data_IF_819510601351
#
_entry.id   IF_819510601351
#
_cell.length_a   1.000
_cell.length_b   1.000
_cell.length_c   1.000
_cell.angle_alpha   90.00
_cell.angle_beta   90.00
_cell.angle_gamma   90.00
#
_symmetry.space_group_name_H-M   'P 1'
#
loop_
_entity.id
_entity.type
_entity.pdbx_description
1 polymer ?
#
# COMPACT_ATOMS: atom_id res chain seq x y z
N UNK A 1 -17.60 -33.52 15.12
CA UNK A 1 -16.46 -32.85 14.97
C UNK A 1 -15.08 -33.10 15.26
N UNK A 2 -14.44 -33.09 14.57
CA UNK A 2 -13.02 -33.26 14.09
C UNK A 2 -12.35 -32.57 15.01
N UNK A 3 -11.17 -32.99 15.58
CA UNK A 3 -10.38 -32.25 16.33
C UNK A 3 -8.71 -32.66 16.11
N UNK A 4 -8.19 -31.32 15.31
CA UNK A 4 -6.89 -31.42 14.70
C UNK A 4 -6.20 -30.83 15.92
N UNK A 5 -4.79 -31.48 16.34
CA UNK A 5 -3.76 -30.59 17.02
C UNK A 5 -2.70 -30.44 16.09
N UNK A 6 -2.33 -29.11 16.33
CA UNK A 6 -0.87 -28.78 16.03
C UNK A 6 -0.02 -28.10 16.58
N UNK A 7 0.98 -27.98 16.28
CA UNK A 7 1.86 -27.02 17.49
C UNK A 7 1.62 -25.13 16.94
N UNK A 8 1.42 -25.25 15.80
CA UNK A 8 0.85 -23.79 14.98
C UNK A 8 0.10 -23.76 13.92
N UNK A 9 -0.62 -22.53 14.67
CA UNK A 9 -1.96 -22.49 13.32
C UNK A 9 -2.24 -21.07 12.88
N UNK A 10 -1.79 -20.86 11.70
CA UNK A 10 -2.05 -19.94 11.15
C UNK A 10 -3.30 -19.29 10.05
N UNK A 11 -4.34 -18.24 10.50
CA UNK A 11 -5.24 -17.88 10.11
C UNK A 11 -5.06 -17.15 9.18
N UNK A 12 -5.29 -17.36 7.84
CA UNK A 12 -5.16 -16.26 6.79
C UNK A 12 -3.99 -17.23 5.95
N UNK A 13 -4.15 -17.10 4.20
CA UNK A 13 -3.00 -17.38 3.28
C UNK A 13 -2.99 -16.30 2.55
N UNK A 14 -2.36 -15.15 3.44
CA UNK A 14 -2.40 -13.58 2.91
C UNK A 14 -0.60 -13.76 2.51
N UNK A 15 0.28 -12.80 2.04
CA UNK A 15 1.20 -12.97 2.30
C UNK A 15 2.31 -13.28 3.74
N UNK A 16 1.70 -12.68 4.80
CA UNK A 16 1.86 -12.61 5.78
C UNK A 16 1.76 -14.22 6.42
N UNK A 17 0.53 -14.96 6.13
CA UNK A 17 0.06 -16.30 6.88
C UNK A 17 0.92 -17.17 6.19
N UNK A 18 1.22 -17.09 4.39
CA UNK A 18 2.30 -18.43 3.81
C UNK A 18 3.98 -17.78 4.24
N UNK A 19 4.23 -17.03 4.56
CA UNK A 19 5.91 -16.41 5.16
C UNK A 19 5.49 -17.31 6.47
N UNK A 20 4.46 -16.97 7.34
CA UNK A 20 4.66 -17.70 8.92
C UNK A 20 4.55 -19.06 8.36
N UNK A 21 3.60 -19.75 8.11
CA UNK A 21 3.48 -20.98 7.30
C UNK A 21 4.88 -21.85 6.96
N UNK A 22 5.50 -20.87 6.09
CA UNK A 22 7.16 -21.66 5.72
C UNK A 22 7.67 -21.58 6.66
N UNK A 23 8.14 -20.63 7.51
CA UNK A 23 8.97 -20.47 8.89
C UNK A 23 8.65 -21.09 10.05
N UNK A 24 7.36 -21.15 10.23
CA UNK A 24 7.36 -22.17 11.19
C UNK A 24 7.70 -23.96 10.87
N UNK A 25 7.53 -24.21 9.61
CA UNK A 25 8.03 -24.87 9.14
C UNK A 25 9.04 -25.64 9.48
N UNK A 26 10.09 -24.84 8.51
CA UNK A 26 11.19 -24.38 8.42
C UNK A 26 12.27 -24.83 9.92
N UNK A 27 11.45 -24.28 11.66
CA UNK A 27 11.43 -24.37 12.43
C UNK A 27 11.52 -25.79 13.21
N UNK A 28 10.64 -26.48 12.21
CA UNK A 28 10.55 -27.84 12.68
C UNK A 28 9.29 -28.44 13.41
N UNK A 29 8.42 -27.25 13.33
CA UNK A 29 7.01 -27.36 13.98
C UNK A 29 6.21 -28.35 12.95
N UNK A 30 4.87 -28.00 13.41
CA UNK A 30 3.84 -28.76 12.49
C UNK A 30 2.94 -27.27 12.74
N UNK A 31 2.27 -27.14 11.45
CA UNK A 31 2.19 -26.19 11.23
C UNK A 31 0.01 -26.13 10.14
N UNK A 32 -0.63 -25.81 10.81
CA UNK A 32 -1.90 -25.60 10.29
C UNK A 32 -2.17 -24.25 9.13
N UNK A 33 -2.50 -24.10 7.82
CA UNK A 33 -2.93 -22.77 6.78
C UNK A 33 -4.68 -22.85 6.83
N UNK A 34 -4.83 -22.20 7.66
CA UNK A 34 -6.29 -21.95 7.48
C UNK A 34 -6.87 -20.63 6.72
N UNK A 35 -7.40 -20.93 5.63
CA UNK A 35 -8.48 -19.93 4.39
C UNK A 35 -10.13 -20.23 4.58
N UNK A 36 -10.35 -18.71 4.71
CA UNK A 36 -12.01 -18.80 4.20
C UNK A 36 -12.70 -18.44 3.11
N UNK A 37 -11.51 -17.87 2.50
CA UNK A 37 -11.51 -17.04 0.90
C UNK A 37 -10.99 -17.98 0.06
N UNK A 38 -10.47 -17.00 -1.45
CA UNK A 38 -10.06 -17.42 -2.56
C UNK A 38 -8.39 -17.53 -2.05
N UNK A 39 -7.75 -18.66 -2.34
CA UNK A 39 -6.46 -18.62 -2.34
C UNK A 39 -5.80 -17.27 -3.40
N UNK A 40 -4.68 -17.03 -3.40
CA UNK A 40 -4.36 -16.11 -4.34
C UNK A 40 -3.59 -14.87 -3.66
N UNK A 41 -3.55 -14.66 -2.66
CA UNK A 41 -3.58 -13.31 -1.67
C UNK A 41 -4.13 -11.61 -2.53
N UNK A 42 -4.42 -11.07 -1.49
CA UNK A 42 -5.03 -9.72 -1.67
C UNK A 42 -4.11 -8.99 -2.70
N UNK A 43 -2.44 -9.20 -2.40
CA UNK A 43 -1.75 -8.47 -3.31
C UNK A 43 -1.78 -9.03 -4.78
N UNK A 44 -1.59 -10.23 -4.82
CA UNK A 44 -2.04 -10.69 -6.21
C UNK A 44 -3.09 -10.57 -6.97
N UNK A 45 -4.33 -10.94 -6.29
CA UNK A 45 -5.74 -10.79 -7.19
C UNK A 45 -6.59 -9.76 -7.21
N UNK A 46 -6.68 -8.22 -6.30
CA UNK A 46 -7.12 -7.29 -6.08
C UNK A 46 -6.18 -5.71 -5.90
N UNK A 47 -4.73 -6.14 -5.75
CA UNK A 47 -4.13 -4.79 -4.85
C UNK A 47 -2.67 -4.98 -6.04
N UNK A 48 -1.54 -4.68 -5.28
CA UNK A 48 -0.23 -4.31 -6.05
C UNK A 48 -0.20 -4.86 -7.66
N UNK A 49 -0.35 -5.88 -7.66
CA UNK A 49 -0.47 -6.58 -9.22
C UNK A 49 -1.14 -6.32 -10.32
N UNK A 50 -2.50 -6.12 -10.38
CA UNK A 50 -3.03 -5.65 -11.17
C UNK A 50 -3.90 -4.04 -10.99
N UNK A 51 -3.28 -3.16 -9.90
CA UNK A 51 -3.05 -1.86 -10.02
C UNK A 51 -2.22 -1.43 -10.79
N UNK A 52 -0.51 -2.53 -10.62
CA UNK A 52 0.70 -2.08 -11.58
C UNK A 52 0.46 -2.69 -13.11
N UNK A 53 -0.51 -3.30 -13.29
CA UNK A 53 -0.86 -3.60 -14.49
C UNK A 53 -1.93 -2.83 -15.20
N UNK A 54 -2.73 -2.06 -14.73
CA UNK A 54 -3.32 -0.64 -15.27
C UNK A 54 -2.43 0.60 -15.16
N UNK A 55 -1.74 0.66 -14.33
CA UNK A 55 -0.70 1.70 -14.46
C UNK A 55 0.45 1.92 -15.83
N UNK A 56 0.86 0.55 -16.00
CA UNK A 56 1.81 0.38 -17.56
C UNK A 56 1.01 0.32 -18.35
N UNK A 57 -0.32 -0.04 -18.46
CA UNK A 57 -1.18 0.77 -19.22
C UNK A 57 -1.39 2.31 -19.76
N UNK A 58 -1.95 2.80 -18.48
CA UNK A 58 -1.69 4.50 -18.73
C UNK A 58 -0.50 5.00 -18.85
N UNK A 59 0.74 4.32 -18.68
CA UNK A 59 2.06 5.13 -18.60
C UNK A 59 2.11 4.80 -20.39
N UNK A 60 1.83 4.01 -20.46
CA UNK A 60 2.51 3.96 -22.13
C UNK A 60 1.20 4.78 -23.18
N UNK A 61 -0.14 4.86 -22.77
CA UNK A 61 -1.24 5.71 -22.91
C UNK A 61 -0.39 6.86 -22.81
N UNK A 62 -0.33 7.93 -22.08
CA UNK A 62 0.12 9.00 -21.71
C UNK A 62 1.51 9.08 -22.49
N UNK A 63 2.67 8.27 -22.55
CA UNK A 63 3.91 8.53 -23.35
C UNK A 63 3.60 8.97 -24.70
N UNK A 64 2.65 7.82 -25.27
CA UNK A 64 2.68 8.01 -26.64
C UNK A 64 1.70 9.28 -26.59
N UNK A 65 0.60 9.95 -26.05
CA UNK A 65 -0.15 11.17 -26.66
C UNK A 65 0.95 12.44 -26.29
N UNK A 66 2.41 12.69 -25.55
CA UNK A 66 2.92 13.69 -25.36
C UNK A 66 3.98 13.22 -25.97
N UNK A 67 4.69 12.10 -26.84
CA UNK A 67 5.84 11.95 -27.81
C UNK A 67 6.40 13.03 -28.85
N UNK A 68 5.63 14.10 -29.05
CA UNK A 68 5.39 14.82 -30.06
C UNK A 68 6.83 15.85 -29.82
N UNK A 69 6.52 16.03 -28.12
CA UNK A 69 7.84 17.01 -27.71
C UNK A 69 8.94 16.45 -27.63
N UNK A 70 8.95 14.84 -28.55
CA UNK A 70 10.79 14.50 -29.05
C UNK A 70 10.88 15.09 -30.20
N UNK A 71 9.85 14.95 -30.95
CA UNK A 71 9.72 14.92 -32.88
C UNK A 71 9.07 13.65 -33.29
N UNK A 72 8.36 12.59 -31.99
CA UNK A 72 7.63 11.74 -32.47
C UNK A 72 6.62 12.08 -32.73
N UNK A 73 6.36 11.82 -34.41
CA UNK A 73 4.68 11.97 -34.44
C UNK A 73 3.48 10.81 -34.78
N UNK A 74 2.94 10.60 -34.44
CA UNK A 74 1.62 9.66 -34.10
C UNK A 74 0.60 9.87 -35.25
N UNK A 75 0.78 9.33 -36.53
CA UNK A 75 -0.67 9.88 -37.08
C UNK A 75 -2.03 9.03 -36.84
N UNK A 76 -3.10 9.86 -37.14
CA UNK A 76 -4.37 9.89 -36.41
C UNK A 76 -4.68 9.74 -34.97
N UNK A 77 -5.91 9.30 -34.31
CA UNK A 77 -5.81 9.28 -33.11
C UNK A 77 -5.53 8.31 -32.38
N UNK A 78 -5.17 8.99 -30.91
CA UNK A 78 -4.65 7.93 -29.83
C UNK A 78 -6.16 6.95 -29.85
N UNK A 79 -5.84 5.61 -29.87
CA UNK A 79 -7.40 4.50 -29.32
C UNK A 79 -6.75 3.99 -28.23
N UNK A 80 -7.68 4.07 -27.40
CA UNK A 80 -7.62 3.66 -26.10
C UNK A 80 -8.88 2.44 -26.01
N UNK A 81 -8.27 1.43 -25.89
CA UNK A 81 -9.63 0.08 -26.14
C UNK A 81 -9.55 -0.20 -24.17
N UNK A 82 -11.03 0.08 -23.54
CA UNK A 82 -11.20 0.14 -22.47
C UNK A 82 -10.88 -1.54 -22.17
N UNK A 83 -11.67 -2.53 -22.84
CA UNK A 83 -11.38 -3.33 -23.09
C UNK A 83 -10.72 -4.96 -23.63
N UNK A 84 -10.05 -4.48 -23.84
CA UNK A 84 -8.41 -4.96 -24.28
C UNK A 84 -7.58 -4.33 -22.99
N UNK A 85 -7.48 -3.39 -22.86
CA UNK A 85 -6.47 -2.50 -21.04
C UNK A 85 -6.90 -4.32 -20.36
N UNK A 86 -8.61 -3.98 -20.28
CA UNK A 86 -8.94 -4.74 -19.05
C UNK A 86 -8.63 -6.09 -19.24
N UNK A 87 -8.99 -6.77 -20.36
CA UNK A 87 -8.89 -8.12 -20.73
C UNK A 87 -7.05 -8.27 -20.13
N UNK A 88 -6.27 -7.56 -20.49
CA UNK A 88 -4.31 -8.01 -19.91
C UNK A 88 -4.90 -7.71 -18.63
N UNK A 89 -5.31 -6.78 -17.91
CA UNK A 89 -5.18 -6.85 -16.57
C UNK A 89 -6.01 -7.97 -16.10
N UNK A 90 -6.54 -8.77 -16.52
CA UNK A 90 -7.66 -10.05 -15.55
C UNK A 90 -6.40 -10.90 -16.08
N UNK A 91 -6.15 -11.19 -17.18
CA UNK A 91 -5.34 -12.15 -17.91
C UNK A 91 -3.90 -12.26 -17.10
N UNK A 92 -2.81 -11.20 -17.11
CA UNK A 92 -2.13 -11.08 -16.43
C UNK A 92 -2.19 -11.41 -14.65
N UNK A 93 -3.22 -10.90 -14.34
CA UNK A 93 -3.92 -11.02 -12.78
C UNK A 93 -3.87 -12.46 -12.11
N UNK A 94 -4.90 -12.92 -13.44
CA UNK A 94 -4.86 -14.57 -13.07
C UNK A 94 -3.77 -15.10 -13.27
N UNK A 95 -2.89 -15.35 -13.87
CA UNK A 95 -1.30 -15.84 -13.94
C UNK A 95 -0.55 -15.65 -12.97
N UNK A 96 -0.72 -14.45 -11.98
CA UNK A 96 0.08 -14.02 -10.93
C UNK A 96 -0.63 -14.90 -9.62
N UNK A 97 -2.00 -14.87 -9.59
CA UNK A 97 -2.71 -15.89 -8.67
C UNK A 97 -2.06 -17.27 -8.64
N UNK A 98 -2.43 -17.43 -10.52
CA UNK A 98 -1.76 -18.82 -10.05
C UNK A 98 -0.64 -19.34 -9.69
N UNK A 99 0.37 -18.97 -9.37
CA UNK A 99 1.74 -18.70 -9.02
C UNK A 99 1.17 -19.43 -7.53
N UNK A 100 0.73 -18.46 -6.83
CA UNK A 100 0.31 -18.54 -5.43
C UNK A 100 -0.41 -20.10 -5.30
N UNK A 101 -1.66 -20.01 -6.32
CA UNK A 101 -2.46 -21.08 -5.59
C UNK A 101 -1.65 -22.11 -5.77
N UNK A 102 -0.80 -22.54 -6.82
CA UNK A 102 0.33 -23.51 -7.24
C UNK A 102 1.05 -23.74 -6.12
N UNK A 103 1.24 -22.37 -5.25
CA UNK A 103 2.15 -22.83 -4.32
C UNK A 103 1.54 -23.60 -2.98
N UNK A 104 0.23 -23.00 -2.82
CA UNK A 104 -0.48 -23.55 -1.90
C UNK A 104 -1.26 -25.18 -2.09
N UNK A 105 -1.38 -25.14 -3.52
CA UNK A 105 -1.63 -26.72 -3.61
C UNK A 105 -0.79 -27.54 -3.67
N UNK A 106 0.59 -26.91 -3.66
CA UNK A 106 1.63 -28.22 -3.14
C UNK A 106 2.04 -28.46 -2.03
N UNK A 107 1.45 -27.47 -1.07
CA UNK A 107 1.44 -27.96 0.39
C UNK A 107 0.57 -29.26 0.55
N UNK A 108 1.24 -30.33 1.83
CA UNK A 108 0.24 -30.95 2.14
C UNK A 108 -1.05 -31.16 2.79
N UNK A 109 -1.85 -31.38 2.79
CA UNK A 109 -3.37 -31.75 2.52
C UNK A 109 -3.59 -31.51 3.80
N UNK A 110 -3.07 -32.67 4.67
CA UNK A 110 -2.86 -32.20 6.15
C UNK A 110 -2.32 -30.69 6.74
N UNK A 111 -2.17 -30.18 6.15
CA UNK A 111 -1.39 -28.80 6.77
C UNK A 111 -2.03 -27.46 6.18
N UNK A 112 -3.38 -28.11 5.13
CA UNK A 112 -4.48 -26.76 4.66
C UNK A 112 -5.99 -27.09 5.66
N UNK A 113 -6.52 -26.23 6.08
CA UNK A 113 -7.82 -26.18 6.23
C UNK A 113 -8.98 -24.84 5.04
N UNK A 114 -9.62 -25.57 4.63
CA UNK A 114 -10.48 -24.55 4.21
C UNK A 114 -11.81 -24.15 4.90
N UNK A 115 -11.75 -22.68 5.43
CA UNK A 115 -12.98 -22.14 6.61
C UNK A 115 -12.90 -21.09 6.91
N UNK A 116 -13.57 -20.03 7.41
CA UNK A 116 -13.26 -19.23 8.59
C UNK A 116 -12.72 -19.76 9.88
N UNK A 117 -11.91 -19.31 10.48
CA UNK A 117 -11.55 -19.34 11.97
C UNK A 117 -11.99 -18.65 12.92
N UNK A 118 -12.39 -18.97 13.65
CA UNK A 118 -12.98 -18.27 15.06
C UNK A 118 -12.16 -18.62 16.51
N UNK A 119 -11.70 -17.89 17.65
CA UNK A 119 -11.86 -18.74 18.81
C UNK A 119 -12.27 -18.68 19.34
N UNK A 120 -12.76 -20.16 20.05
CA UNK A 120 -13.43 -20.85 21.14
C UNK A 120 -13.03 -20.26 22.52
N UNK A 121 -11.81 -20.77 22.39
CA UNK A 121 -11.22 -20.16 23.65
C UNK A 121 -9.52 -19.49 23.40
N UNK A 122 -8.48 -19.23 24.52
CA UNK A 122 -6.91 -18.89 24.09
C UNK A 122 -6.32 -19.97 23.14
N UNK A 123 -6.36 -21.14 23.10
CA UNK A 123 -5.67 -22.16 22.00
C UNK A 123 -6.35 -22.91 21.44
N UNK A 124 -7.37 -22.66 21.23
CA UNK A 124 -9.02 -23.83 20.35
C UNK A 124 -9.78 -22.71 19.83
N UNK A 125 -9.70 -23.41 18.56
CA UNK A 125 -10.37 -22.60 17.04
C UNK A 125 -11.15 -23.29 16.52
N UNK A 126 -12.29 -22.38 16.35
CA UNK A 126 -13.34 -23.38 15.18
C UNK A 126 -12.96 -22.78 14.28
N UNK A 127 -13.14 -23.88 13.01
CA UNK A 127 -12.86 -23.92 11.55
C UNK A 127 -14.09 -24.31 10.87
N UNK A 128 -14.93 -23.46 10.51
CA UNK A 128 -15.84 -23.85 9.54
C UNK A 128 -17.20 -24.32 10.72
N UNK A 129 -17.89 -24.93 10.37
CA UNK A 129 -19.20 -25.77 11.68
C UNK A 129 -18.45 -26.86 12.29
N UNK A 130 -17.84 -27.71 11.84
CA UNK A 130 -17.67 -29.30 11.72
C UNK A 130 -16.17 -29.44 12.40
N UNK A 131 -14.87 -28.65 12.28
CA UNK A 131 -13.40 -29.03 12.52
C UNK A 131 -13.39 -27.68 13.72
N UNK A 132 -12.58 -28.33 14.44
CA UNK A 132 -11.60 -28.16 15.93
C UNK A 132 -10.16 -27.68 15.60
N UNK A 133 -9.29 -27.01 15.82
CA UNK A 133 -7.67 -26.63 16.21
C UNK A 133 -7.09 -26.67 17.09
N UNK A 134 -6.70 -27.37 17.59
CA UNK A 134 -5.98 -27.58 19.08
C UNK A 134 -4.26 -26.96 18.39
N UNK A 135 -3.75 -25.70 19.11
CA UNK A 135 -2.81 -25.27 18.86
C UNK A 135 -2.23 -24.83 19.75
N UNK A 136 -1.10 -25.22 19.97
CA UNK A 136 0.24 -24.76 21.13
C UNK A 136 0.30 -23.24 20.80
N UNK A 137 0.33 -22.31 19.63
CA UNK A 137 0.77 -21.01 19.35
C UNK A 137 -0.41 -20.74 18.11
N UNK A 138 -1.01 -19.52 18.07
CA UNK A 138 -1.66 -18.70 16.99
C UNK A 138 -0.94 -17.66 15.93
N UNK A 139 -0.91 -18.04 14.87
CA UNK A 139 -0.73 -16.65 14.01
C UNK A 139 -1.89 -15.48 13.48
N UNK A 140 -2.40 -14.70 13.35
CA UNK A 140 -3.16 -13.84 13.12
C UNK A 140 -2.51 -13.07 11.79
N UNK A 141 -3.33 -13.35 10.72
CA UNK A 141 -2.70 -13.02 9.18
C UNK A 141 -3.96 -12.83 8.46
N UNK A 142 -4.94 -12.07 8.75
CA UNK A 142 -6.61 -12.51 8.45
C UNK A 142 -6.25 -10.89 7.67
N UNK A 143 -5.02 -10.22 7.44
CA UNK A 143 -5.09 -9.06 6.56
C UNK A 143 -6.41 -8.03 6.93
N UNK A 144 -6.29 -7.44 5.81
CA UNK A 144 -7.14 -5.64 5.89
C UNK A 144 -8.53 -5.55 5.38
N UNK A 145 -9.42 -5.30 5.08
CA UNK A 145 -10.41 -4.98 4.10
C UNK A 145 -10.89 -3.40 4.06
N UNK A 146 -10.95 -3.06 2.88
CA UNK A 146 -11.80 -1.26 2.72
C UNK A 146 -12.46 -0.70 3.29
N UNK A 147 -12.67 0.04 3.60
CA UNK A 147 -13.60 0.95 4.17
C UNK A 147 -14.45 1.68 3.74
N UNK A 148 -15.60 1.00 3.70
CA UNK A 148 -17.18 1.73 2.86
C UNK A 148 -18.07 2.20 3.60
N UNK A 149 -18.24 3.78 4.11
CA UNK A 149 -18.80 4.75 4.83
C UNK A 149 -19.92 4.24 4.46
N UNK A 150 -20.82 4.50 4.92
CA UNK A 150 -22.46 4.40 5.36
C UNK A 150 -23.52 5.01 3.87
N UNK A 151 -22.86 6.25 3.41
CA UNK A 151 -23.43 7.24 2.87
C UNK A 151 -23.26 6.67 1.08
N UNK A 152 -21.99 5.90 0.75
CA UNK A 152 -21.90 4.99 -0.28
C UNK A 152 -22.57 3.72 -0.40
N UNK A 153 -22.66 3.27 0.69
CA UNK A 153 -23.24 1.86 0.35
C UNK A 153 -24.57 1.97 0.13
N UNK A 154 -25.49 3.08 0.10
CA UNK A 154 -26.74 3.17 -0.62
C UNK A 154 -26.55 2.71 -1.83
N UNK A 155 -25.62 3.24 -2.64
CA UNK A 155 -25.14 2.92 -4.01
C UNK A 155 -25.34 1.85 -4.91
N UNK A 156 -24.98 1.07 -3.85
CA UNK A 156 -24.86 -0.60 -4.12
C UNK A 156 -23.85 -1.15 -5.14
N UNK A 157 -24.15 -1.74 -6.42
CA UNK A 157 -22.74 -1.51 -7.24
C UNK A 157 -22.15 -0.77 -7.56
N UNK A 158 -23.03 0.07 -7.77
CA UNK A 158 -22.33 1.55 -8.09
C UNK A 158 -21.12 2.20 -7.23
N UNK A 159 -20.71 1.90 -5.79
CA UNK A 159 -19.46 2.52 -5.17
C UNK A 159 -18.86 1.18 -5.10
N UNK A 160 -17.57 1.40 -5.66
CA UNK A 160 -16.71 0.36 -5.72
C UNK A 160 -15.45 0.22 -4.66
N UNK A 161 -14.94 -0.57 -4.35
CA UNK A 161 -13.75 -0.47 -3.48
C UNK A 161 -12.60 -0.52 -4.69
N UNK A 162 -11.56 -0.78 -4.38
CA UNK A 162 -9.85 -1.55 -5.30
C UNK A 162 -10.33 -2.44 -6.07
N UNK A 163 -10.77 -3.10 -4.66
CA UNK A 163 -11.17 -5.27 -5.50
C UNK A 163 -11.82 -4.78 -6.80
N UNK A 164 -13.14 -4.13 -6.93
CA UNK A 164 -13.72 -4.05 -8.31
C UNK A 164 -13.31 -3.41 -9.46
N UNK A 165 -12.16 -2.67 -9.27
CA UNK A 165 -11.77 -1.83 -10.44
C UNK A 165 -11.47 -3.08 -11.40
N UNK A 166 -10.12 -3.97 -11.01
CA UNK A 166 -10.05 -5.06 -12.01
C UNK A 166 -10.86 -6.00 -12.17
N UNK A 167 -12.01 -6.20 -11.93
CA UNK A 167 -13.40 -7.17 -12.17
C UNK A 167 -13.80 -6.91 -13.78
N UNK A 168 -13.82 -5.20 -14.07
CA UNK A 168 -14.15 -4.11 -14.91
C UNK A 168 -13.92 -5.13 -15.89
N UNK A 169 -14.97 -5.25 -17.31
CA UNK A 169 -15.18 -5.34 -18.75
C UNK A 169 -14.57 -4.79 -19.63
N UNK A 170 -15.21 -3.17 -19.22
CA UNK A 170 -14.77 -2.10 -20.03
C UNK A 170 -14.12 -1.08 -18.84
N UNK A 171 -13.46 -0.66 -20.02
CA UNK A 171 -13.17 1.34 -18.68
C UNK A 171 -14.27 2.09 -18.86
N UNK A 172 -14.99 2.92 -17.17
CA UNK A 172 -15.88 3.82 -17.32
C UNK A 172 -15.62 4.89 -18.45
N UNK A 173 -16.62 5.41 -19.01
CA UNK A 173 -16.65 7.05 -19.25
C UNK A 173 -16.21 7.91 -17.79
N UNK A 174 -16.59 8.22 -16.64
CA UNK A 174 -16.60 8.85 -15.48
C UNK A 174 -16.41 8.23 -14.22
N UNK A 175 -15.29 8.68 -13.49
CA UNK A 175 -15.27 8.23 -12.28
C UNK A 175 -15.06 9.09 -11.18
N UNK A 176 -15.46 8.99 -9.84
CA UNK A 176 -15.52 10.06 -8.89
C UNK A 176 -14.45 9.15 -7.97
N UNK A 177 -13.47 9.49 -7.43
CA UNK A 177 -12.21 9.03 -5.95
C UNK A 177 -12.41 9.89 -4.57
N UNK A 178 -12.80 9.01 -3.66
CA UNK A 178 -12.90 9.66 -2.53
C UNK A 178 -12.14 8.72 -1.77
N UNK A 179 -10.70 9.85 -1.90
CA UNK A 179 -9.67 9.58 -0.88
C UNK A 179 -8.43 9.72 -1.50
N UNK A 180 -7.76 10.40 -1.34
CA UNK A 180 -6.34 11.11 -1.73
C UNK A 180 -5.03 10.46 -1.37
N UNK A 181 -5.62 9.09 -0.67
CA UNK A 181 -4.41 8.12 -0.31
C UNK A 181 -3.58 7.51 -1.51
N UNK A 182 -2.79 7.10 -1.29
CA UNK A 182 -1.72 6.03 -2.40
C UNK A 182 -2.82 5.54 -3.34
N UNK A 183 -3.64 4.35 -2.91
CA UNK A 183 -4.45 3.59 -4.07
C UNK A 183 -5.32 4.53 -4.92
N UNK A 184 -5.77 5.79 -3.96
CA UNK A 184 -6.83 6.49 -4.75
C UNK A 184 -6.04 7.50 -6.07
N UNK A 185 -4.85 7.92 -5.52
CA UNK A 185 -3.99 8.84 -6.21
C UNK A 185 -3.20 7.53 -7.58
N UNK A 186 -3.14 6.34 -7.25
CA UNK A 186 -2.58 5.66 -8.27
C UNK A 186 -3.72 5.08 -9.49
N UNK A 187 -4.62 4.48 -8.92
CA UNK A 187 -6.28 4.42 -9.83
C UNK A 187 -6.51 5.90 -10.41
N UNK A 188 -6.64 6.84 -9.77
CA UNK A 188 -7.23 7.89 -10.75
C UNK A 188 -6.35 8.52 -11.31
N UNK A 189 -4.77 8.79 -11.04
CA UNK A 189 -4.28 9.14 -12.08
C UNK A 189 -4.13 8.09 -13.71
N UNK A 190 -4.20 6.82 -13.36
CA UNK A 190 -4.35 5.83 -13.85
C UNK A 190 -5.10 5.75 -15.01
N UNK A 191 -6.67 5.74 -14.38
CA UNK A 191 -7.96 6.02 -15.27
C UNK A 191 -7.65 7.45 -16.05
N UNK A 192 -7.79 8.35 -15.43
CA UNK A 192 -7.13 9.91 -16.04
C UNK A 192 -6.67 9.54 -17.31
N UNK A 193 -5.28 9.05 -17.48
CA UNK A 193 -4.47 8.92 -18.40
C UNK A 193 -5.04 7.62 -19.30
N UNK A 194 -5.55 6.75 -19.16
CA UNK A 194 -6.74 5.78 -19.95
C UNK A 194 -8.02 6.79 -20.50
N UNK A 195 -7.99 7.81 -20.85
CA UNK A 195 -8.88 8.57 -21.05
C UNK A 195 -10.67 8.54 -20.28
N UNK A 196 -10.33 7.94 -18.87
CA UNK A 196 -11.51 8.11 -18.08
C UNK A 196 -11.17 9.34 -17.65
N UNK A 197 -12.84 10.37 -17.32
CA UNK A 197 -13.24 11.85 -16.78
C UNK A 197 -13.32 10.84 -15.14
N UNK A 198 -11.68 11.66 -14.27
CA UNK A 198 -11.75 11.37 -13.07
C UNK A 198 -11.58 12.66 -12.38
N UNK A 199 -12.65 12.74 -11.24
CA UNK A 199 -12.82 13.60 -10.08
C UNK A 199 -12.39 13.21 -8.68
N UNK A 200 -11.09 13.37 -8.18
CA UNK A 200 -10.83 12.91 -6.91
C UNK A 200 -10.94 13.99 -6.11
N UNK A 201 -11.77 13.01 -5.16
CA UNK A 201 -12.26 14.15 -3.56
C UNK A 201 -11.22 13.63 -2.72
N UNK A 202 -11.15 14.45 -1.87
CA UNK A 202 -10.09 14.24 -0.43
C UNK A 202 -10.89 15.41 0.55
N UNK A 203 -11.62 14.88 1.61
CA UNK A 203 -11.81 15.98 2.72
C UNK A 203 -10.84 16.28 3.44
N UNK A 204 -9.55 16.47 3.65
CA UNK A 204 -8.57 16.68 4.96
C UNK A 204 -7.36 17.55 4.13
N UNK A 205 -7.13 17.75 3.11
CA UNK A 205 -6.01 18.08 2.47
C UNK A 205 -5.04 17.05 2.41
N UNK A 206 -5.01 15.63 2.77
CA UNK A 206 -3.77 14.64 2.53
C UNK A 206 -4.13 14.24 0.87
N UNK A 207 -2.33 14.55 0.86
CA UNK A 207 -1.68 14.41 -0.74
C UNK A 207 -1.04 12.68 -0.24
N UNK A 208 -1.55 11.53 -0.55
CA UNK A 208 -0.72 11.00 -0.40
C UNK A 208 0.18 10.34 1.07
N UNK A 209 1.11 10.04 0.84
CA UNK A 209 1.50 9.61 2.39
C UNK A 209 2.29 11.06 3.57
N UNK A 210 2.40 11.69 1.96
CA UNK A 210 3.63 13.36 2.65
C UNK A 210 2.78 13.69 4.12
N UNK A 211 3.83 14.22 4.63
CA UNK A 211 3.55 15.09 6.09
C UNK A 211 4.55 16.32 5.83
N UNK A 212 5.22 16.29 4.90
CA UNK A 212 6.53 17.44 5.18
C UNK A 212 5.30 18.30 3.85
N UNK A 213 5.25 19.59 4.93
CA UNK A 213 3.96 20.87 4.14
C UNK A 213 4.44 21.17 2.58
N UNK A 214 5.50 21.16 1.86
CA UNK A 214 5.73 21.59 0.87
C UNK A 214 5.75 20.68 -0.40
N UNK A 215 6.39 19.51 0.13
CA UNK A 215 6.21 17.77 -0.78
C UNK A 215 5.36 17.79 -0.62
N UNK A 216 4.27 17.84 -0.47
CA UNK A 216 2.84 18.02 0.25
C UNK A 216 2.12 18.79 -0.88
N UNK A 217 2.56 20.12 -0.36
CA UNK A 217 1.95 21.44 -1.48
C UNK A 217 2.15 21.00 -2.82
N UNK A 218 3.50 21.08 -3.02
CA UNK A 218 3.94 20.42 -4.87
C UNK A 218 3.47 19.57 -5.39
N UNK A 219 3.10 18.02 -4.57
CA UNK A 219 2.24 17.14 -4.96
C UNK A 219 0.86 17.53 -5.41
N UNK A 220 0.62 18.23 -4.50
CA UNK A 220 -1.05 18.81 -4.32
C UNK A 220 -0.94 19.75 -6.09
N UNK A 221 -0.32 20.58 -6.53
CA UNK A 221 -0.30 21.00 -7.96
C UNK A 221 0.28 20.34 -8.98
N UNK A 222 0.79 19.18 -8.74
CA UNK A 222 0.96 18.27 -9.63
C UNK A 222 -0.24 17.15 -10.21
N UNK A 223 -0.96 17.11 -9.22
CA UNK A 223 -2.23 16.11 -9.33
C UNK A 223 -3.32 16.66 -9.92
N UNK A 224 -3.05 18.30 -9.49
CA UNK A 224 -4.37 19.39 -10.25
C UNK A 224 -4.00 19.79 -11.52
N UNK A 225 -3.02 19.61 -12.17
CA UNK A 225 -2.68 19.75 -13.46
C UNK A 225 -2.89 18.56 -14.04
N UNK A 226 -2.96 17.22 -13.34
CA UNK A 226 -2.81 16.53 -14.23
C UNK A 226 -4.36 15.86 -14.54
N UNK A 227 -5.59 15.93 -13.97
CA UNK A 227 -6.27 15.76 -13.27
C UNK A 227 -7.42 16.62 -12.60
N UNK A 228 -8.99 16.49 -12.10
CA UNK A 228 -9.70 17.21 -11.12
C UNK A 228 -9.09 16.10 -9.98
N UNK A 229 -8.46 17.09 -9.10
CA UNK A 229 -8.15 17.23 -7.70
C UNK A 229 -8.12 17.92 -6.68
N UNK A 230 -9.28 17.52 -5.70
CA UNK A 230 -9.57 18.44 -4.93
C UNK A 230 -9.35 17.81 -3.34
N UNK A 231 -8.12 18.11 -2.57
CA UNK A 231 -7.93 17.31 -1.75
C UNK A 231 -8.83 17.89 -0.40
N UNK A 232 -9.21 19.05 -0.48
CA UNK A 232 -10.34 19.45 0.56
C UNK A 232 -12.08 19.77 0.34
N UNK A 233 -12.49 18.76 -1.21
CA UNK A 233 -13.68 19.07 -0.87
C UNK A 233 -14.30 17.81 -0.44
N UNK A 234 -15.97 18.71 0.08
CA UNK A 234 -16.51 17.41 1.17
C UNK A 234 -17.57 17.30 0.37
N UNK A 235 -18.32 15.81 0.24
CA UNK A 235 -19.22 15.07 -0.13
C UNK A 235 -20.32 15.41 1.04
N UNK A 236 -21.18 15.95 0.41
CA UNK A 236 -22.44 16.39 1.05
C UNK A 236 -23.66 15.25 0.48
N UNK A 237 -23.88 14.83 -0.56
CA UNK A 237 -24.49 13.83 -1.00
C UNK A 237 -24.12 12.80 -1.74
N UNK A 238 -24.74 11.63 -2.15
CA UNK A 238 -24.43 10.74 -3.20
C UNK A 238 -25.24 10.23 -3.08
N UNK A 239 -26.21 9.86 -3.95
CA UNK A 239 -27.57 9.71 -4.95
C UNK A 239 -27.22 8.33 -6.17
N UNK A 240 -27.88 7.17 -6.11
CA UNK A 240 -27.97 6.53 -7.59
C UNK A 240 -29.12 6.79 -8.27
N UNK A 241 -28.59 7.12 -9.72
CA UNK A 241 -29.85 7.63 -10.68
C UNK A 241 -29.36 6.54 -11.55
N UNK A 242 -30.29 5.21 -11.31
CA UNK A 242 -30.50 4.11 -12.50
C UNK A 242 -29.23 3.67 -12.68
N UNK A 243 -28.25 3.42 -13.72
CA UNK A 243 -26.78 3.23 -13.63
C UNK A 243 -25.65 4.19 -13.83
N UNK A 244 -26.17 5.12 -13.03
CA UNK A 244 -25.37 6.77 -12.39
C UNK A 244 -25.41 6.50 -11.29
N UNK A 245 -24.61 7.20 -10.75
CA UNK A 245 -24.38 8.23 -9.21
C UNK A 245 -24.03 9.52 -9.19
N UNK A 246 -25.27 10.43 -8.92
CA UNK A 246 -24.98 12.11 -9.07
C UNK A 246 -24.67 12.63 -7.35
N UNK A 247 -23.08 12.64 -7.38
CA UNK A 247 -22.68 13.15 -6.20
C UNK A 247 -23.00 15.13 -6.07
N UNK A 248 -23.27 15.77 -4.92
CA UNK A 248 -22.98 16.52 -4.66
C UNK A 248 -22.01 17.07 -3.50
N UNK A 249 -21.25 17.49 -3.65
CA UNK A 249 -19.93 18.24 -2.96
C UNK A 249 -19.36 19.68 -3.00
N UNK A 250 -19.18 20.19 -2.11
CA UNK A 250 -18.13 21.80 -1.67
C UNK A 250 -16.83 21.15 -2.01
N UNK A 251 -16.51 22.33 -3.26
CA UNK A 251 -15.09 21.79 -3.93
C UNK A 251 -14.20 22.78 -3.07
N UNK A 252 -12.99 22.59 -3.36
CA UNK A 252 -11.97 23.37 -2.39
C UNK A 252 -12.17 25.15 -2.48
N UNK A 253 -12.92 25.53 -3.89
CA UNK A 253 -12.91 26.92 -3.79
C UNK A 253 -14.22 27.25 -3.09
N UNK A 254 -14.79 26.61 -2.01
CA UNK A 254 -15.82 26.68 -1.11
C UNK A 254 -17.62 26.39 -2.46
N UNK A 255 -17.07 26.04 -3.61
CA UNK A 255 -18.42 25.95 -4.82
C UNK A 255 -19.09 24.95 -4.41
N UNK A 256 -20.99 24.90 -4.54
CA UNK A 256 -21.28 23.69 -4.67
C UNK A 256 -21.47 23.12 -5.82
N UNK A 257 -21.19 22.16 -6.52
CA UNK A 257 -20.61 21.23 -7.53
C UNK A 257 -21.49 20.00 -7.57
N UNK A 258 -22.93 19.79 -7.82
CA UNK A 258 -23.22 18.64 -8.66
C UNK A 258 -23.06 17.64 -10.17
N UNK A 259 -22.41 16.88 -10.09
CA UNK A 259 -21.48 15.76 -10.92
C UNK A 259 -22.25 14.62 -10.82
N UNK A 260 -22.49 13.79 -12.19
CA UNK A 260 -23.15 12.49 -12.53
C UNK A 260 -21.70 11.56 -12.72
N UNK A 261 -21.45 10.27 -12.10
CA UNK A 261 -20.53 9.10 -12.59
C UNK A 261 -21.30 7.98 -12.77
N UNK A 262 -20.09 7.18 -13.36
CA UNK A 262 -20.92 5.59 -13.42
C UNK A 262 -20.14 4.88 -12.37
N UNK A 263 -19.35 5.36 -11.66
CA UNK A 263 -18.94 4.65 -10.43
C UNK A 263 -18.30 6.04 -9.40
N UNK A 264 -18.50 5.47 -8.08
CA UNK A 264 -17.97 5.93 -7.46
C UNK A 264 -17.03 4.95 -6.81
N UNK A 265 -15.37 5.09 -6.77
CA UNK A 265 -14.58 4.32 -6.36
C UNK A 265 -13.91 5.11 -4.75
N UNK A 266 -14.75 4.14 -4.12
CA UNK A 266 -14.20 4.32 -2.73
C UNK A 266 -12.67 3.89 -2.01
N UNK A 267 -11.70 4.59 -2.00
CA UNK A 267 -10.44 4.80 -1.31
C UNK A 267 -10.33 5.36 0.12
N UNK A 268 -11.41 4.93 0.83
CA UNK A 268 -10.97 5.95 1.90
C UNK A 268 -10.47 5.20 3.26
N UNK A 269 -9.45 4.93 2.95
CA UNK A 269 -8.70 3.53 3.53
C UNK A 269 -9.01 1.82 3.87
N UNK A 270 -8.05 1.46 4.67
CA UNK A 270 -8.44 -0.73 4.94
C UNK A 270 -8.39 -0.41 6.91
N UNK A 271 -9.30 -1.16 7.25
CA UNK A 271 -9.15 -1.31 8.37
C UNK A 271 -9.17 -3.63 8.48
N UNK A 272 -7.84 -3.34 9.81
CA UNK A 272 -7.61 -4.97 9.73
C UNK A 272 -8.66 -5.80 10.05
N UNK A 273 -8.85 -7.00 9.88
CA UNK A 273 -9.83 -7.97 9.40
C UNK A 273 -9.74 -8.91 11.15
N UNK A 274 -9.84 -8.64 12.35
CA UNK A 274 -10.14 -8.83 13.38
C UNK A 274 -11.30 -9.43 13.66
N UNK A 275 -12.25 -8.50 13.12
CA UNK A 275 -13.70 -8.42 14.04
C UNK A 275 -14.75 -9.95 13.66
N UNK A 276 -14.12 -10.63 13.04
CA UNK A 276 -14.46 -12.12 12.51
C UNK A 276 -14.25 -12.91 13.55
N UNK A 277 -12.77 -13.15 14.63
CA UNK A 277 -11.86 -14.28 14.81
C UNK A 277 -13.25 -14.15 16.54
N UNK A 278 -14.17 -13.49 16.81
CA UNK A 278 -14.48 -14.01 18.28
C UNK A 278 -13.62 -13.42 19.48
N UNK A 279 -12.94 -12.81 19.15
CA UNK A 279 -11.51 -12.46 19.97
C UNK A 279 -12.18 -12.42 21.79
N UNK A 280 -13.38 -12.38 21.42
CA UNK A 280 -13.89 -11.68 22.98
C UNK A 280 -14.08 -13.17 23.75
N UNK A 281 -13.90 -14.20 23.09
CA UNK A 281 -13.58 -15.70 23.68
C UNK A 281 -12.22 -15.48 24.32
N UNK A 282 -11.80 -15.04 24.30
CA UNK A 282 -9.84 -15.62 24.83
C UNK A 282 -9.50 -14.41 25.84
N UNK A 283 -8.62 -14.74 26.43
CA UNK A 283 -7.96 -13.90 27.73
C UNK A 283 -7.05 -12.59 26.87
N UNK A 284 -7.32 -12.52 25.82
CA UNK A 284 -6.74 -11.63 24.90
C UNK A 284 -7.31 -10.14 25.63
N UNK A 285 -6.36 -8.97 26.02
CA UNK A 285 -6.33 -7.44 25.80
C UNK A 285 -6.84 -6.91 24.50
N UNK A 286 -7.72 -6.42 24.50
CA UNK A 286 -7.84 -5.83 23.18
C UNK A 286 -8.25 -4.03 23.17
N UNK A 287 -7.75 -3.60 22.19
CA UNK A 287 -7.76 -2.23 22.25
C UNK A 287 -9.43 -1.81 22.11
N UNK A 288 -9.16 -0.04 22.07
CA UNK A 288 -11.14 0.19 21.45
C UNK A 288 -11.57 0.00 20.17
N UNK A 289 -10.91 -0.71 19.46
CA UNK A 289 -10.86 -0.87 18.27
C UNK A 289 -11.45 -2.49 17.46
N UNK A 290 -11.04 -3.06 19.05
CA UNK A 290 -10.74 -4.83 18.82
C UNK A 290 -9.81 -5.55 18.54
N UNK A 291 -8.91 -4.79 18.24
CA UNK A 291 -7.40 -5.64 17.86
C UNK A 291 -6.89 -5.82 19.19
N UNK A 292 -5.76 -7.53 19.25
CA UNK A 292 -5.19 -7.92 19.76
C UNK A 292 -4.11 -6.52 20.43
N UNK A 293 -3.97 -6.24 21.57
CA UNK A 293 -2.89 -5.73 22.41
C UNK A 293 -1.54 -6.11 21.77
N UNK A 294 -0.54 -6.06 21.42
CA UNK A 294 0.49 -6.33 21.16
C UNK A 294 1.97 -5.50 21.23
N UNK A 295 2.68 -6.25 21.38
CA UNK A 295 4.39 -5.79 21.35
C UNK A 295 5.11 -5.62 19.68
N UNK A 296 5.31 -4.16 19.08
CA UNK A 296 5.68 -4.54 18.27
C UNK A 296 6.93 -5.16 17.32
N UNK A 297 7.85 -5.43 18.37
CA UNK A 297 9.07 -5.62 18.60
C UNK A 297 9.01 -7.24 18.13
N UNK A 298 7.94 -7.59 18.82
CA UNK A 298 7.75 -9.21 18.60
C UNK A 298 6.62 -10.08 18.39
N UNK A 299 5.45 -9.20 17.81
CA UNK A 299 4.38 -9.57 17.08
C UNK A 299 3.65 -10.25 18.19
N UNK A 300 3.86 -10.32 19.56
CA UNK A 300 2.97 -11.50 20.20
C UNK A 300 2.00 -10.22 21.01
N UNK A 301 0.83 -11.54 21.33
CA UNK A 301 -0.25 -10.52 21.79
C UNK A 301 -0.05 -10.63 23.40
N UNK A 302 0.12 -9.48 24.16
CA UNK A 302 0.29 -10.03 25.13
C UNK A 302 1.63 -10.98 25.88
N UNK A 303 1.76 -11.81 26.55
CA UNK A 303 2.03 -13.18 27.14
C UNK A 303 1.82 -14.18 26.17
N UNK A 304 0.44 -14.26 25.62
CA UNK A 304 0.11 -15.15 25.13
C UNK A 304 0.96 -15.68 23.85
N UNK A 305 0.67 -16.90 23.61
CA UNK A 305 1.31 -17.56 22.32
C UNK A 305 0.60 -17.53 20.89
N UNK A 306 -0.20 -16.02 20.97
CA UNK A 306 -0.92 -15.08 20.08
C UNK A 306 0.04 -14.25 19.16
N UNK A 307 0.20 -14.52 18.03
CA UNK A 307 1.07 -13.72 17.00
C UNK A 307 0.18 -12.66 15.83
N UNK A 308 0.50 -11.74 15.70
CA UNK A 308 -0.64 -10.69 14.71
C UNK A 308 0.70 -9.98 13.53
N UNK A 309 0.54 -10.67 12.58
CA UNK A 309 1.25 -9.79 11.41
C UNK A 309 0.44 -9.61 9.89
N UNK A 310 1.08 -9.12 9.36
CA UNK A 310 1.00 -7.90 8.71
C UNK A 310 -0.22 -7.19 8.27
N UNK A 311 -1.11 -6.64 7.64
CA UNK A 311 -2.02 -5.72 7.42
C UNK A 311 -3.27 -6.00 8.87
N UNK A 312 -2.89 -7.37 9.38
CA UNK A 312 -4.23 -8.02 10.76
C UNK A 312 -3.39 -7.04 11.86
N UNK A 313 -2.37 -6.42 12.14
CA UNK A 313 -1.87 -5.38 13.15
C UNK A 313 -2.30 -4.15 12.94
N UNK A 314 -2.56 -3.63 11.91
CA UNK A 314 -3.37 -1.98 11.50
C UNK A 314 -1.83 -1.38 11.30
N UNK A 315 -0.12 -1.48 11.67
CA UNK A 315 0.37 -0.74 11.45
C UNK A 315 0.81 -0.09 9.95
N UNK A 316 1.37 -1.39 9.31
CA UNK A 316 2.25 -1.17 8.07
C UNK A 316 1.42 -2.09 6.89
N UNK A 317 0.82 -1.44 6.37
CA UNK A 317 0.11 -2.00 5.00
C UNK A 317 0.51 -2.22 4.15
N UNK A 318 1.57 -3.03 3.86
CA UNK A 318 3.06 -2.98 2.63
C UNK A 318 3.00 -4.10 2.46
N UNK A 319 3.41 -5.21 1.09
CA UNK A 319 3.79 -6.22 0.81
C UNK A 319 5.00 -7.15 1.72
N UNK A 320 5.50 -6.34 1.31
CA UNK A 320 7.23 -6.43 2.47
C UNK A 320 7.44 -6.34 3.47
N UNK A 321 6.82 -5.76 4.19
CA UNK A 321 6.20 -5.58 5.44
C UNK A 321 5.69 -6.74 5.86
N UNK A 322 4.10 -7.08 5.67
CA UNK A 322 3.64 -8.40 6.10
C UNK A 322 4.95 -9.60 6.29
N UNK A 323 5.14 -9.67 4.56
CA UNK A 323 6.12 -11.07 4.78
C UNK A 323 7.38 -11.37 5.51
N UNK A 324 7.78 -10.16 6.07
CA UNK A 324 8.74 -10.36 6.85
C UNK A 324 7.97 -10.30 8.26
N UNK A 325 6.93 -9.60 8.55
CA UNK A 325 6.34 -9.77 9.87
C UNK A 325 6.02 -11.59 9.97
N UNK A 326 5.21 -11.74 9.08
CA UNK A 326 5.08 -13.40 8.92
C UNK A 326 5.79 -14.15 9.04
N UNK A 327 7.20 -14.13 8.71
CA UNK A 327 7.99 -15.09 8.68
C UNK A 327 8.81 -14.86 10.48
N UNK A 328 8.73 -13.80 11.03
CA UNK A 328 9.20 -13.65 12.53
C UNK A 328 7.84 -14.06 12.84
N UNK A 329 6.70 -14.07 12.88
CA UNK A 329 5.67 -14.50 13.70
C UNK A 329 5.35 -15.92 13.63
N UNK A 330 5.63 -16.62 12.47
CA UNK A 330 6.09 -18.02 12.02
C UNK A 330 7.04 -18.57 12.60
N UNK A 331 8.17 -18.06 13.06
CA UNK A 331 9.39 -18.58 13.52
C UNK A 331 8.99 -18.30 15.25
N UNK A 332 8.99 -17.44 16.02
CA UNK A 332 8.37 -17.15 17.25
C UNK A 332 7.09 -17.80 17.78
N UNK A 333 6.31 -17.84 16.88
CA UNK A 333 4.99 -19.30 17.06
C UNK A 333 5.54 -20.47 17.54
N UNK A 334 6.41 -21.33 16.11
CA UNK A 334 7.10 -22.24 16.53
C UNK A 334 8.13 -22.40 17.95
N UNK A 335 8.31 -21.62 18.09
CA UNK A 335 9.78 -21.40 19.36
C UNK A 335 8.96 -21.18 20.55
N UNK A 336 7.76 -20.52 20.62
CA UNK A 336 7.31 -19.97 21.75
C UNK A 336 7.27 -21.22 23.14
N UNK A 337 8.09 -20.48 24.06
CA UNK A 337 8.01 -19.48 24.68
C UNK A 337 9.26 -18.39 24.80
N UNK A 338 9.96 -19.14 23.96
CA UNK A 338 11.49 -18.07 23.30
C UNK A 338 10.77 -17.12 21.81
N UNK A 339 10.28 -16.06 22.21
CA UNK A 339 10.51 -15.06 21.50
C UNK A 339 11.30 -14.07 21.26
N UNK A 340 11.66 -13.99 20.20
CA UNK A 340 12.58 -13.12 19.65
C UNK A 340 11.89 -11.44 19.16
N UNK A 341 12.57 -10.93 19.68
CA UNK A 341 12.48 -9.26 18.55
C UNK A 341 12.62 -9.35 16.93
N UNK A 342 11.45 -8.65 16.18
CA UNK A 342 11.63 -8.91 14.62
C UNK A 342 13.10 -7.79 14.61
N UNK A 343 14.05 -8.11 13.75
CA UNK A 343 14.70 -7.27 13.20
C UNK A 343 14.04 -6.34 11.78
N UNK A 344 13.84 -5.38 11.89
CA UNK A 344 12.98 -4.69 11.12
C UNK A 344 13.84 -3.97 9.82
N UNK A 345 13.84 -3.80 8.95
CA UNK A 345 14.18 -3.27 7.93
C UNK A 345 13.97 -1.71 7.74
N UNK A 346 14.97 -0.78 7.01
CA UNK A 346 14.71 0.40 7.00
C UNK A 346 13.33 0.73 6.12
N UNK A 347 12.41 1.62 7.38
CA UNK A 347 10.93 2.00 6.41
C UNK A 347 11.04 2.43 4.99
N UNK A 348 9.89 1.89 4.18
CA UNK A 348 10.16 2.22 2.67
C UNK A 348 9.04 2.67 2.37
N UNK A 349 8.07 3.25 1.59
CA UNK A 349 6.78 3.25 0.89
C UNK A 349 6.84 3.94 0.04
N UNK A 350 6.21 3.19 -1.44
CA UNK A 350 6.11 4.20 -2.60
C UNK A 350 4.73 3.84 -3.34
N UNK A 351 4.44 4.85 -3.77
CA UNK A 351 3.40 5.25 -4.66
C UNK A 351 3.62 5.54 -6.04
N UNK A 352 2.60 4.34 -7.15
CA UNK A 352 3.79 4.41 -8.66
C UNK A 352 2.65 5.41 -9.33
N UNK A 353 2.37 6.46 -9.28
CA UNK A 353 2.13 7.89 -9.57
C UNK A 353 3.15 8.09 -10.81
N UNK A 354 3.01 9.26 -11.39
CA UNK A 354 3.80 9.69 -12.25
C UNK A 354 3.79 11.12 -12.17
N UNK A 355 4.74 12.23 -11.49
CA UNK A 355 5.75 11.65 -10.96
C UNK A 355 5.83 10.78 -9.82
N UNK A 356 6.26 10.13 -9.28
CA UNK A 356 6.50 8.74 -8.65
C UNK A 356 6.51 9.34 -7.22
N UNK A 357 6.02 8.66 -5.79
CA UNK A 357 5.82 8.99 -4.56
C UNK A 357 6.42 8.15 -3.80
N UNK A 358 7.64 8.47 -2.99
CA UNK A 358 9.10 7.56 -2.17
C UNK A 358 8.49 8.47 -0.40
N UNK A 359 9.04 7.57 0.63
CA UNK A 359 8.86 7.62 1.65
C UNK A 359 9.47 6.75 1.93
N UNK A 360 10.91 7.62 3.21
CA UNK A 360 11.75 6.73 3.49
C UNK A 360 12.03 7.27 5.28
N UNK A 361 12.14 5.90 6.35
CA UNK A 361 12.62 6.20 6.97
C UNK A 361 11.73 7.39 7.55
N UNK A 362 12.18 8.09 8.92
CA UNK A 362 11.20 9.09 9.44
C UNK A 362 10.09 9.99 8.77
N UNK A 363 9.42 9.83 9.13
CA UNK A 363 8.32 11.27 8.57
C UNK A 363 8.72 12.57 8.80
N UNK A 364 8.54 13.52 7.98
CA UNK A 364 9.12 14.90 8.53
C UNK A 364 7.81 15.07 10.13
N UNK A 365 7.19 14.89 10.15
CA UNK A 365 6.15 15.23 11.34
C UNK A 365 6.58 14.09 12.64
N UNK A 366 7.23 13.22 12.30
CA UNK A 366 7.81 12.53 13.51
C UNK A 366 8.65 13.29 14.13
N UNK A 367 9.42 13.83 13.38
CA UNK A 367 10.68 14.00 13.99
C UNK A 367 10.66 15.98 14.55
N UNK A 368 11.51 16.05 15.34
CA UNK A 368 11.23 17.08 16.11
C UNK A 368 12.33 18.57 15.46
N UNK A 369 11.69 19.75 15.32
CA UNK A 369 12.19 20.48 14.18
C UNK A 369 13.62 20.40 14.57
N UNK A 370 13.90 21.11 15.74
CA UNK A 370 15.34 21.41 16.27
C UNK A 370 16.45 20.18 16.00
N UNK A 371 16.11 18.74 15.73
CA UNK A 371 17.02 17.92 16.16
C UNK A 371 17.67 17.55 14.66
N UNK A 372 16.77 18.34 13.21
CA UNK A 372 17.41 18.06 12.25
C UNK A 372 17.54 19.16 11.04
N UNK A 373 17.72 18.95 10.61
CA UNK A 373 17.66 19.84 8.54
C UNK A 373 17.32 18.68 7.84
N UNK A 374 16.90 19.89 6.67
CA UNK A 374 15.99 19.37 5.56
C UNK A 374 17.05 19.69 4.67
N UNK A 375 17.56 18.84 3.37
CA UNK A 375 17.98 19.24 2.65
C UNK A 375 17.20 18.59 1.02
N UNK A 376 17.32 19.93 0.35
CA UNK A 376 15.97 19.93 -0.69
C UNK A 376 16.71 19.94 -2.27
N UNK A 377 15.74 19.37 -2.77
CA UNK A 377 16.04 19.48 -4.34
C UNK A 377 15.10 19.82 -5.28
N UNK A 378 14.65 20.27 -6.10
CA UNK A 378 13.85 20.64 -7.14
C UNK A 378 14.08 19.59 -8.44
N UNK A 379 13.25 18.97 -9.16
CA UNK A 379 13.58 17.91 -10.27
C UNK A 379 13.46 18.86 -11.94
N UNK A 380 13.14 20.35 -11.18
CA UNK A 380 12.56 21.00 -12.29
C UNK A 380 13.50 21.36 -13.41
N UNK A 381 14.84 21.75 -13.42
CA UNK A 381 16.12 22.01 -13.63
C UNK A 381 16.86 20.86 -13.41
N UNK A 382 16.76 20.23 -12.95
CA UNK A 382 17.64 18.73 -13.13
C UNK A 382 18.12 18.09 -14.54
N UNK A 383 19.22 18.00 -14.59
CA UNK A 383 19.70 18.02 -15.82
C UNK A 383 19.21 16.54 -16.97
N UNK A 384 19.10 15.23 -16.27
CA UNK A 384 18.67 14.33 -16.59
C UNK A 384 17.23 14.33 -16.91
N UNK A 385 16.34 14.71 -15.78
CA UNK A 385 14.57 15.10 -15.54
C UNK A 385 14.42 15.65 -16.82
N UNK A 386 15.32 16.89 -17.35
CA UNK A 386 14.42 17.74 -18.65
C UNK A 386 15.08 16.35 -19.83
N UNK A 387 15.82 16.12 -19.79
CA UNK A 387 16.13 15.23 -21.23
C UNK A 387 15.08 14.60 -21.23
N UNK A 388 14.56 14.13 -20.03
CA UNK A 388 13.46 12.72 -20.74
C UNK A 388 12.07 13.65 -20.61
N UNK A 389 12.13 15.06 -20.44
CA UNK A 389 10.78 15.60 -20.10
C UNK A 389 9.99 15.11 -18.82
N UNK A 390 10.71 14.34 -17.81
CA UNK A 390 10.07 14.27 -16.65
C UNK A 390 10.69 15.27 -15.36
N UNK A 391 10.63 16.55 -15.51
CA UNK A 391 11.58 17.27 -14.87
C UNK A 391 10.30 17.78 -14.15
N UNK A 392 9.38 17.42 -13.01
CA UNK A 392 8.56 17.64 -11.89
C UNK A 392 8.72 17.14 -10.65
N UNK A 393 8.86 17.40 -9.61
CA UNK A 393 9.34 16.84 -8.37
C UNK A 393 10.05 17.91 -7.20
N UNK A 394 9.91 17.26 -6.41
CA UNK A 394 10.87 18.00 -5.26
C UNK A 394 11.11 16.66 -4.32
N UNK A 395 12.48 16.63 -3.64
CA UNK A 395 12.98 15.76 -2.56
C UNK A 395 13.15 16.45 -1.20
N UNK A 396 12.49 16.21 -0.29
CA UNK A 396 13.56 16.71 1.22
C UNK A 396 14.18 15.22 1.66
N UNK A 397 15.45 15.69 1.76
CA UNK A 397 16.12 14.47 3.22
C UNK A 397 16.52 15.01 4.20
N UNK A 398 16.33 14.24 5.06
CA UNK A 398 16.41 14.69 6.64
C UNK A 398 17.32 14.32 7.35
N UNK A 399 18.64 15.42 8.16
CA UNK A 399 19.50 14.60 8.18
C UNK A 399 19.37 15.28 9.92
N UNK A 400 19.97 14.30 10.98
CA UNK A 400 20.15 14.25 12.51
C UNK A 400 21.52 15.18 12.62
N UNK A 401 21.15 16.39 13.24
CA UNK A 401 22.11 17.63 13.91
C UNK A 401 23.32 16.92 14.10
N UNK A 402 22.69 15.94 15.55
CA UNK A 402 23.89 15.69 16.21
C UNK A 402 24.86 14.82 15.81
N UNK A 403 24.34 13.39 15.04
CA UNK A 403 24.90 12.54 14.15
C UNK A 403 25.39 12.31 12.78
N UNK A 404 24.86 13.58 12.27
CA UNK A 404 24.96 13.84 10.95
C UNK A 404 24.34 12.64 9.74
N UNK A 405 23.25 11.93 10.98
CA UNK A 405 23.13 10.54 9.90
C UNK A 405 21.83 11.13 9.42
N UNK A 406 21.79 10.36 8.22
CA UNK A 406 20.19 10.63 7.33
C UNK A 406 19.09 9.52 7.83
N UNK A 407 18.13 10.05 8.27
CA UNK A 407 17.57 9.93 9.25
C UNK A 407 15.98 9.39 8.33
N UNK A 408 15.58 10.21 7.47
CA UNK A 408 14.47 9.76 6.46
C UNK A 408 14.39 10.72 4.99
N UNK A 409 13.53 10.65 4.48
CA UNK A 409 12.95 11.33 3.03
C UNK A 409 11.88 11.69 2.96
N UNK A 410 10.98 12.40 1.72
CA UNK A 410 9.86 12.51 1.27
C UNK A 410 10.13 13.08 0.34
N UNK A 411 9.60 12.42 -0.65
CA UNK A 411 9.83 12.73 -2.43
C UNK A 411 8.62 12.58 -3.18
N UNK A 412 8.17 13.27 -4.13
CA UNK A 412 7.58 13.31 -5.49
C UNK A 412 8.88 13.31 -6.47
N UNK A 413 8.97 12.78 -7.47
CA UNK A 413 9.06 12.60 -8.70
C UNK A 413 9.95 11.52 -9.38
N UNK A 414 10.98 12.08 -10.73
CA UNK A 414 11.06 10.99 -11.47
C UNK A 414 12.11 9.71 -11.25
N UNK A 415 11.84 8.30 -11.05
CA UNK A 415 12.64 7.35 -10.62
C UNK A 415 12.48 7.20 -9.47
N UNK A 416 11.23 7.41 -8.22
CA UNK A 416 11.07 7.38 -7.13
C UNK A 416 11.30 6.50 -6.52
N UNK A 417 10.88 5.18 -6.75
CA UNK A 417 11.46 3.88 -6.65
C UNK A 417 12.41 3.23 -6.48
N UNK A 418 13.22 3.58 -7.65
CA UNK A 418 14.83 2.99 -7.64
C UNK A 418 15.48 4.15 -6.66
N UNK A 419 15.39 5.14 -6.25
CA UNK A 419 16.33 6.19 -5.79
C UNK A 419 15.65 5.83 -4.05
N UNK A 420 14.07 5.80 -4.04
CA UNK A 420 13.60 5.28 -2.21
C UNK A 420 14.19 3.86 -1.73
N UNK A 421 15.08 2.59 -2.95
CA UNK A 421 15.59 1.75 -2.37
C UNK A 421 16.98 2.34 -2.43
N UNK A 422 17.90 2.80 -2.53
CA UNK A 422 18.60 3.69 -2.22
C UNK A 422 18.96 3.99 -1.10
N UNK A 423 18.39 4.98 -0.35
CA UNK A 423 18.21 5.91 0.54
C UNK A 423 17.32 4.81 1.48
N UNK A 424 16.75 3.81 1.60
CA UNK A 424 16.62 2.95 2.57
C UNK A 424 17.57 2.10 2.48
N UNK A 425 18.50 1.48 1.94
CA UNK A 425 19.75 1.15 1.89
C UNK A 425 20.84 1.89 2.82
N UNK A 426 20.99 3.04 2.56
CA UNK A 426 22.00 4.26 3.54
C UNK A 426 21.35 4.27 4.90
N UNK A 427 19.92 4.21 5.11
CA UNK A 427 19.31 4.44 6.29
C UNK A 427 19.24 3.00 6.92
N UNK A 428 19.30 1.80 6.41
CA UNK A 428 19.77 0.74 7.04
C UNK A 428 21.21 0.21 7.54
N UNK A 429 22.52 1.21 6.73
CA UNK A 429 23.54 0.97 7.12
C UNK A 429 23.84 2.07 7.81
N UNK A 430 22.48 2.57 8.32
CA UNK A 430 22.98 4.18 9.08
C UNK A 430 24.04 5.34 9.17
N UNK A 431 24.03 5.63 7.31
CA UNK A 431 24.79 6.00 6.99
C UNK A 431 24.78 7.89 7.25
N UNK A 432 25.81 8.71 7.37
CA UNK A 432 26.05 10.28 7.58
C UNK A 432 26.10 10.18 5.94
N UNK A 433 25.61 11.66 6.17
CA UNK A 433 25.19 12.35 5.11
C UNK A 433 26.62 12.36 3.79
N UNK A 434 27.76 12.72 4.81
CA UNK A 434 29.20 12.78 4.22
C UNK A 434 29.76 11.79 4.07
N UNK A 435 29.45 10.35 4.27
CA UNK A 435 29.54 9.43 3.64
C UNK A 435 28.49 9.07 2.62
N UNK A 436 27.38 9.12 2.17
CA UNK A 436 26.76 9.32 1.12
C UNK A 436 26.96 10.04 0.24
N UNK A 437 27.89 11.41 0.57
CA UNK A 437 28.17 12.19 -0.64
C UNK A 437 29.58 11.66 -0.84
N UNK A 438 30.39 10.83 -0.45
CA UNK A 438 31.63 10.07 -0.75
C UNK A 438 31.07 9.01 -1.57
N UNK A 439 30.33 9.05 -2.16
CA UNK A 439 29.44 7.33 -2.85
C UNK A 439 29.79 7.94 -4.25
N UNK A 440 29.44 6.76 -5.71
CA UNK A 440 29.55 7.34 -6.74
C UNK A 440 27.78 8.35 -6.85
N UNK A 441 27.84 9.09 -7.73
CA UNK A 441 26.59 9.44 -8.59
C UNK A 441 27.30 9.84 -9.69
N UNK A 442 26.31 9.05 -10.94
CA UNK A 442 26.68 8.94 -12.37
C UNK A 442 26.41 10.13 -13.13
N UNK A 443 26.85 10.41 -14.55
CA UNK A 443 26.23 11.43 -15.36
C UNK A 443 26.06 11.54 -16.38
N UNK A 444 25.08 11.60 -16.73
CA UNK A 444 24.19 12.57 -16.43
C UNK A 444 22.59 11.20 -16.34
N UNK A 445 22.33 11.65 -14.90
CA UNK A 445 20.88 10.29 -14.19
C UNK A 445 20.21 11.66 -12.85
N UNK A 446 19.29 10.37 -12.56
CA UNK A 446 18.18 11.43 -11.55
C UNK A 446 19.21 11.88 -10.32
N UNK A 447 19.56 10.07 -9.89
CA UNK A 447 20.31 10.41 -8.41
C UNK A 447 21.66 11.63 -8.88
N UNK A 448 22.05 12.39 -9.34
CA UNK A 448 22.56 13.33 -8.87
C UNK A 448 21.86 14.55 -8.34
N UNK A 449 20.37 14.56 -8.49
CA UNK A 449 19.31 15.17 -7.49
C UNK A 449 19.46 14.93 -6.20
N UNK A 450 19.35 13.88 -5.80
CA UNK A 450 19.34 13.32 -4.59
C UNK A 450 21.12 13.84 -4.38
N UNK A 451 21.95 14.20 -4.96
CA UNK A 451 23.11 14.73 -3.99
C UNK A 451 23.08 15.93 -4.04
N UNK A 452 22.34 16.75 -4.91
CA UNK A 452 22.20 18.23 -4.65
C UNK A 452 21.34 18.43 -3.35
N UNK A 453 20.30 17.92 -3.02
CA UNK A 453 19.79 17.59 -1.67
C UNK A 453 20.54 17.46 -0.17
N UNK A 454 21.35 16.33 -0.52
CA UNK A 454 22.29 15.84 0.34
C UNK A 454 23.23 17.21 0.77
N UNK A 455 24.27 17.81 -0.91
CA UNK A 455 24.67 18.89 -0.10
C UNK A 455 24.17 19.92 0.52
N UNK A 456 22.97 20.63 0.17
CA UNK A 456 22.03 21.32 0.29
C UNK A 456 21.72 20.92 2.24
N UNK A 457 21.21 19.93 2.82
CA UNK A 457 21.68 19.07 3.85
C UNK A 457 22.81 19.90 4.52
N UNK A 458 24.05 19.38 4.36
CA UNK A 458 25.11 19.40 4.51
C UNK A 458 25.62 21.06 5.05
N UNK A 459 25.42 22.16 3.96
CA UNK A 459 25.28 23.41 4.24
C UNK A 459 24.52 23.95 5.53
N UNK A 460 22.93 23.33 5.33
CA UNK A 460 22.64 23.73 6.51
C UNK A 460 22.89 23.37 7.88
N UNK A 461 23.82 22.02 7.60
CA UNK A 461 24.39 21.57 9.40
C UNK A 461 25.00 22.69 10.08
N UNK A 462 26.03 23.40 9.11
CA UNK A 462 27.07 24.29 9.39
C UNK A 462 28.29 23.44 8.91
#
# INVERSE_FOLDING_TARGET
>A
MNTIHTDVAIIGAGSAGLSAYRAAKAAGASAILIEGGAHGTTCARVGCMPSKLLIAAADAAHHAAHAAAFGVHIDGALRIDGREVMARVKRERDRFVSFVVAGVDAMPDADKLTGYARFIDDNLLQVGDDTKVQAKSIVIATGSSPVMPSMYRALGDRAIINDDVFAWDDLPKRVAVIGAGVIGLELGQALARLGVRVSLLGARGRVGPFTDPDVRAYAGRVFSEAFRFEPFAQVQAAVREGDEVRLRYVSDAGESIEETFDYVLVAAGRKPNVGGLALSNTSLALDDVGLPVYDPLTLQAGAHPVFIAGDANGVLPLLHEAADEGRAAGTNAARYPHVEAVERRAPIAIAFTDPGIAMVGSRHVDLKPESFVTGEVSFEDQGRSRVMLRNRGLMHVYVDRASRRFVGAEWIGPDAEHIAHLLAWALQMKLTVDEMLRMPFYHPVVEEGLRTALRDAVVRLG
#
